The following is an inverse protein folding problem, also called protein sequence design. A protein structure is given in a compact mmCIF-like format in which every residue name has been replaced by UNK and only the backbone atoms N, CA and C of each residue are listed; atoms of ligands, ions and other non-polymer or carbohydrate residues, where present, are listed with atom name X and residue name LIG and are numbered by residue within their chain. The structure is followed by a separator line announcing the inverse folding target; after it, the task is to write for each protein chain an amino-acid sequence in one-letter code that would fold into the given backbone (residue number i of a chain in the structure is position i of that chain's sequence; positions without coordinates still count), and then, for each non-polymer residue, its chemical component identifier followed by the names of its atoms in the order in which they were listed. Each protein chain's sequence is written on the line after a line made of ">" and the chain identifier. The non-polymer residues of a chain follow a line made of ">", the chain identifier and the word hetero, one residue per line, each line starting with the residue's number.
data_IF_229731239038
#
_entry.id   IF_229731239038
#
_cell.length_a   1.000
_cell.length_b   1.000
_cell.length_c   1.000
_cell.angle_alpha   90.00
_cell.angle_beta   90.00
_cell.angle_gamma   90.00
#
_symmetry.space_group_name_H-M   'P 1'
#
loop_
_entity.id
_entity.type
_entity.pdbx_description
1 polymer ?
#
# COMPACT_ATOMS: atom_id res chain seq x y z
N UNK A 1 -14.51 -3.38 12.24
CA UNK A 1 -12.70 -3.91 13.04
C UNK A 1 -11.83 -3.06 12.53
N UNK A 2 -11.03 -2.26 12.87
CA UNK A 2 -10.01 -1.42 12.19
C UNK A 2 -8.92 -2.70 11.89
N UNK A 3 -8.75 -2.58 10.82
CA UNK A 3 -7.53 -3.38 9.75
C UNK A 3 -6.02 -3.01 10.56
N UNK A 4 -4.80 -3.32 10.26
CA UNK A 4 -3.84 -3.06 10.86
C UNK A 4 -3.35 -2.55 9.90
N UNK A 5 -2.51 -1.87 9.41
CA UNK A 5 -1.71 -0.69 8.79
C UNK A 5 -0.81 -1.88 7.64
N UNK A 6 -0.71 -1.50 6.44
CA UNK A 6 0.58 -2.87 5.68
C UNK A 6 1.70 -2.04 5.56
N UNK A 7 1.57 -1.02 4.99
CA UNK A 7 2.39 -0.12 4.60
C UNK A 7 3.20 0.55 5.90
N UNK A 8 4.25 1.41 5.44
CA UNK A 8 5.05 2.22 6.80
C UNK A 8 4.49 3.24 6.54
N UNK A 9 3.97 3.96 5.19
CA UNK A 9 3.47 5.32 5.33
C UNK A 9 1.91 5.20 5.93
N UNK A 10 1.17 4.32 6.00
CA UNK A 10 -0.17 4.78 6.60
C UNK A 10 0.17 4.58 7.55
N UNK A 11 1.11 3.23 8.14
CA UNK A 11 1.83 3.45 9.64
C UNK A 11 2.28 4.72 10.30
N UNK A 12 2.85 5.57 9.90
CA UNK A 12 3.26 6.63 10.09
C UNK A 12 2.29 7.93 10.09
N UNK A 13 1.67 7.88 9.10
CA UNK A 13 0.33 8.94 8.90
C UNK A 13 -0.41 8.44 9.84
N UNK A 14 -1.03 7.58 10.69
CA UNK A 14 -2.06 6.93 11.59
C UNK A 14 -1.25 7.47 13.01
N UNK A 15 -0.06 7.94 12.98
CA UNK A 15 0.43 7.99 14.26
C UNK A 15 0.29 9.62 15.06
N UNK A 16 0.25 10.47 13.97
CA UNK A 16 -0.69 11.98 13.75
C UNK A 16 -2.01 11.84 13.79
N UNK A 17 -2.87 10.97 13.81
CA UNK A 17 -4.06 11.06 13.57
C UNK A 17 -4.69 10.65 15.00
N UNK A 18 -5.78 11.38 15.83
CA UNK A 18 -6.43 11.52 16.99
C UNK A 18 -7.63 10.81 16.92
N UNK A 19 -8.21 11.12 15.36
CA UNK A 19 -9.91 10.89 15.09
C UNK A 19 -10.16 9.49 14.48
N UNK A 20 -11.27 8.87 15.07
CA UNK A 20 -11.32 7.33 14.48
C UNK A 20 -11.67 7.38 12.97
N UNK A 21 -12.67 8.76 12.42
CA UNK A 21 -12.61 8.38 11.64
C UNK A 21 -11.51 8.70 9.93
N UNK A 22 -10.41 9.60 10.22
CA UNK A 22 -9.53 9.72 9.66
C UNK A 22 -8.76 8.46 9.69
N UNK A 23 -8.66 7.96 10.52
CA UNK A 23 -7.76 6.32 10.74
C UNK A 23 -8.53 5.70 9.84
N UNK A 24 -9.70 5.57 10.01
CA UNK A 24 -10.68 4.59 9.32
C UNK A 24 -10.63 4.69 7.29
N UNK A 25 -10.53 5.66 7.22
CA UNK A 25 -10.37 6.37 5.86
C UNK A 25 -9.04 6.15 5.34
N UNK A 26 -7.79 6.12 6.20
CA UNK A 26 -6.42 5.84 5.61
C UNK A 26 -6.15 4.55 5.27
N UNK A 27 -7.00 3.64 6.40
CA UNK A 27 -6.65 2.40 6.46
C UNK A 27 -7.53 1.90 4.70
N UNK A 28 -9.03 2.51 4.96
CA UNK A 28 -9.45 1.83 3.48
C UNK A 28 -8.68 2.66 2.17
N UNK A 29 -8.19 3.65 2.16
CA UNK A 29 -7.31 4.05 1.10
C UNK A 29 -6.25 3.09 1.02
N UNK A 30 -5.58 2.51 2.19
CA UNK A 30 -4.28 1.49 1.74
C UNK A 30 -5.16 0.45 0.86
N UNK A 31 -6.04 -0.23 1.85
CA UNK A 31 -6.59 -1.55 1.27
C UNK A 31 -6.77 -1.31 -0.54
N UNK A 32 -7.83 0.20 -0.60
CA UNK A 32 -7.70 -0.04 -1.79
C UNK A 32 -6.68 0.04 -3.15
N UNK A 33 -5.45 0.72 -2.56
CA UNK A 33 -4.51 0.18 -3.43
C UNK A 33 -3.99 -1.01 -3.51
N UNK A 34 -4.19 -1.66 -2.63
CA UNK A 34 -3.35 -3.20 -3.18
C UNK A 34 -4.82 -3.75 -3.26
N UNK A 35 -5.99 -3.83 -3.22
CA UNK A 35 -6.90 -4.61 -4.18
C UNK A 35 -8.60 -3.94 -4.09
N UNK A 36 -8.08 -3.13 -5.07
CA UNK A 36 -9.25 -2.37 -5.68
C UNK A 36 -10.59 -2.91 -5.70
N UNK A 37 -11.86 -2.35 -4.95
CA UNK A 37 -13.22 -3.27 -4.87
C UNK A 37 -13.90 -2.09 -5.60
N UNK A 38 -14.95 -3.53 -6.50
CA UNK A 38 -16.05 -2.93 -7.21
C UNK A 38 -17.18 -1.57 -6.50
N UNK A 39 -17.55 -1.32 -7.11
CA UNK A 39 -18.76 -0.30 -6.78
C UNK A 39 -18.27 1.12 -6.74
N UNK A 40 -19.29 1.61 -7.51
CA UNK A 40 -19.60 3.32 -7.85
C UNK A 40 -19.37 3.80 -5.76
N UNK A 41 -20.08 4.13 -5.46
CA UNK A 41 -19.64 4.67 -3.71
C UNK A 41 -18.00 4.48 -3.36
N UNK A 42 -17.64 3.32 -3.33
CA UNK A 42 -16.05 2.98 -2.82
C UNK A 42 -15.33 3.89 -4.23
N UNK A 43 -15.58 3.75 -5.51
CA UNK A 43 -14.35 4.31 -6.08
C UNK A 43 -14.74 5.72 -5.85
N UNK A 44 -15.64 6.56 -5.69
CA UNK A 44 -15.84 8.07 -5.39
C UNK A 44 -14.84 7.94 -4.47
N UNK A 45 -15.02 7.54 -2.85
CA UNK A 45 -14.58 7.89 -1.49
C UNK A 45 -13.39 8.00 -1.32
N UNK A 46 -12.48 6.40 -2.28
CA UNK A 46 -10.98 6.69 -2.81
C UNK A 46 -10.43 7.65 -3.50
N UNK A 47 -11.68 8.35 -4.48
CA UNK A 47 -11.34 9.04 -5.52
C UNK A 47 -10.80 10.74 -4.60
N UNK A 48 -11.87 10.59 -3.53
CA UNK A 48 -11.89 11.91 -2.51
C UNK A 48 -10.75 11.61 -1.66
N UNK A 49 -10.38 10.70 -1.46
CA UNK A 49 -9.03 10.45 -0.53
C UNK A 49 -7.89 10.45 -0.75
N UNK A 50 -7.39 9.80 -2.61
CA UNK A 50 -6.35 10.75 -2.82
C UNK A 50 -6.13 11.98 -3.25
N UNK A 51 -7.33 12.50 -3.75
CA UNK A 51 -7.40 14.12 -3.94
C UNK A 51 -6.82 15.37 -2.53
N UNK A 52 -7.64 13.86 -1.14
CA UNK A 52 -7.08 14.94 -0.32
C UNK A 52 -5.45 14.50 0.09
N UNK A 53 -4.84 13.93 -0.23
CA UNK A 53 -3.87 12.44 0.63
C UNK A 53 -3.19 12.11 -0.98
N UNK A 54 -2.65 13.40 -1.71
CA UNK A 54 -2.04 12.89 -2.75
C UNK A 54 -0.17 12.39 -2.27
N UNK A 55 0.51 12.98 -1.69
CA UNK A 55 2.02 12.14 -1.09
C UNK A 55 1.53 11.02 -0.47
N UNK A 56 0.57 10.47 0.22
CA UNK A 56 0.56 9.64 0.53
C UNK A 56 0.25 8.48 -0.23
N UNK A 57 -0.60 9.10 -1.16
CA UNK A 57 -0.94 7.79 -1.98
C UNK A 57 0.30 7.51 -2.93
N UNK A 58 0.84 8.16 -3.00
CA UNK A 58 2.62 7.95 -4.09
C UNK A 58 3.23 7.34 -2.84
N UNK A 59 3.24 7.67 -1.47
CA UNK A 59 4.49 6.28 -0.65
C UNK A 59 3.92 5.09 -0.70
N UNK A 60 2.59 4.81 -0.31
CA UNK A 60 1.80 3.53 -0.75
C UNK A 60 2.08 2.73 -1.49
N UNK A 61 1.80 3.54 -2.76
CA UNK A 61 2.34 3.02 -4.25
C UNK A 61 3.60 2.62 -4.34
N UNK A 62 4.85 3.34 -3.92
CA UNK A 62 6.37 3.01 -3.96
C UNK A 62 6.21 1.50 -3.01
N UNK A 63 5.90 1.66 -2.19
CA UNK A 63 5.70 0.74 -1.00
C UNK A 63 5.37 -0.74 -1.58
N UNK A 64 4.16 -0.82 -2.24
CA UNK A 64 3.30 -2.06 -2.60
C UNK A 64 4.35 -2.27 -3.97
N UNK A 65 4.96 -1.55 -5.07
CA UNK A 65 5.71 -1.45 -6.08
C UNK A 65 6.94 -2.38 -5.26
N UNK A 66 7.95 -1.99 -4.48
CA UNK A 66 8.99 -2.29 -4.43
C UNK A 66 8.32 -3.75 -3.81
N UNK A 67 7.26 -4.33 -3.18
CA UNK A 67 6.88 -5.32 -2.22
C UNK A 67 6.66 -6.61 -3.56
N UNK A 68 6.10 -6.26 -4.75
CA UNK A 68 5.45 -6.65 -5.91
C UNK A 68 7.14 -7.02 -6.78
N UNK A 69 7.63 -5.82 -6.65
CA UNK A 69 9.32 -6.34 -7.53
C UNK A 69 9.87 -7.44 -6.44
N UNK A 70 10.21 -7.31 -5.09
CA UNK A 70 10.75 -8.57 -4.39
C UNK A 70 10.01 -9.90 -5.07
N UNK A 71 8.80 -10.16 -4.79
CA UNK A 71 8.01 -11.25 -4.88
C UNK A 71 8.53 -11.78 -6.71
N UNK A 72 8.71 -10.63 -7.63
CA UNK A 72 8.71 -11.25 -9.17
C UNK A 72 10.16 -11.67 -9.45
N UNK A 73 11.08 -11.33 -8.61
CA UNK A 73 12.88 -11.94 -8.70
C UNK A 73 12.61 -13.39 -8.51
N UNK A 74 12.57 -14.04 -10.37
CA UNK A 74 12.71 -15.72 -10.17
C UNK A 74 14.51 -15.60 -9.88
N UNK A 75 14.85 -17.01 -8.92
CA UNK A 75 16.11 -17.56 -8.42
C UNK A 75 16.72 -17.56 -9.96
N UNK A 76 17.91 -16.92 -10.47
CA UNK A 76 18.85 -17.38 -11.39
C UNK A 76 20.30 -15.98 -10.86
N UNK A 77 21.34 -16.81 -10.34
CA UNK A 77 22.06 -17.74 -10.91
C UNK A 77 22.89 -18.64 -9.86
N UNK A 78 22.72 -19.94 -9.73
CA UNK A 78 23.89 -20.83 -9.34
C UNK A 78 24.33 -21.12 -10.46
N UNK A 79 25.48 -20.58 -10.65
CA UNK A 79 26.25 -21.09 -12.08
C UNK A 79 28.06 -21.51 -11.13
N UNK A 80 27.49 -23.04 -11.08
CA UNK A 80 28.65 -23.64 -10.55
C UNK A 80 30.04 -23.42 -11.48
N UNK A 81 31.39 -23.30 -10.66
CA UNK A 81 32.42 -23.65 -11.56
C UNK A 81 33.25 -24.47 -10.25
N UNK A 82 33.01 -25.28 -10.95
CA UNK A 82 33.68 -26.81 -10.06
C UNK A 82 34.42 -27.11 -11.45
N UNK A 83 35.86 -26.36 -11.56
CA UNK A 83 36.68 -27.04 -12.63
C UNK A 83 38.17 -26.87 -11.83
N UNK A 84 39.16 -27.13 -11.74
CA UNK A 84 39.61 -28.45 -12.17
C UNK A 84 41.20 -28.53 -12.23
#
# INVERSE_FOLDING_TARGET
>A
MLHRPLTMAVRRALIHLNDAASRADLLFLERWEIRPMPGLAAALRVSQLRRANPALVAEIRAELNRARAAEVVPVRIVARAGSG
#
